data_IF_454979320458
#
_entry.id   IF_454979320458
#
_cell.length_a   1.000
_cell.length_b   1.000
_cell.length_c   1.000
_cell.angle_alpha   90.00
_cell.angle_beta   90.00
_cell.angle_gamma   90.00
#
_symmetry.space_group_name_H-M   'P 1'
#
loop_
_entity.id
_entity.type
_entity.pdbx_description
1 polymer ?
#
# COMPACT_ATOMS: atom_id res chain seq x y z
N UNK A 1 39.52 36.96 28.62
CA UNK A 1 39.18 35.79 27.92
C UNK A 1 37.86 35.50 27.32
N UNK A 2 36.87 35.92 27.57
CA UNK A 2 35.54 35.94 27.19
C UNK A 2 35.23 36.98 26.02
N UNK A 3 36.06 38.29 26.09
CA UNK A 3 35.90 39.36 25.14
C UNK A 3 36.74 39.08 23.50
N UNK A 4 37.80 38.27 23.26
CA UNK A 4 37.58 37.97 22.32
C UNK A 4 37.14 37.08 21.38
N UNK A 5 36.55 36.13 21.66
CA UNK A 5 35.38 35.01 21.36
C UNK A 5 34.48 35.43 20.65
N UNK A 6 33.89 36.48 20.90
CA UNK A 6 32.60 37.81 19.97
C UNK A 6 32.90 38.24 19.22
N UNK A 7 34.16 38.40 18.76
CA UNK A 7 34.41 39.02 17.40
C UNK A 7 34.93 37.93 15.84
N UNK A 8 34.75 36.78 16.31
CA UNK A 8 35.33 36.02 15.19
C UNK A 8 33.85 34.86 15.09
N UNK A 9 32.88 35.42 15.66
CA UNK A 9 31.42 34.74 15.13
C UNK A 9 30.87 35.59 14.47
N UNK A 10 31.23 36.47 13.50
CA UNK A 10 30.32 37.28 12.75
C UNK A 10 30.63 37.13 11.17
N UNK A 11 32.00 36.72 10.92
CA UNK A 11 31.81 36.38 9.70
C UNK A 11 32.31 34.80 9.12
N UNK A 12 31.51 33.95 9.62
CA UNK A 12 31.26 32.78 9.38
C UNK A 12 29.83 32.22 9.73
N UNK A 13 29.06 32.91 9.69
CA UNK A 13 27.64 32.96 9.96
C UNK A 13 26.46 33.68 8.89
N UNK A 14 27.05 34.34 8.38
CA UNK A 14 26.51 35.20 7.38
C UNK A 14 26.38 34.96 5.36
N UNK A 15 27.22 33.67 4.99
CA UNK A 15 27.09 33.42 3.02
C UNK A 15 26.91 31.64 3.26
N UNK A 16 27.23 31.04 4.70
CA UNK A 16 26.59 29.79 3.95
C UNK A 16 25.64 28.59 5.05
N UNK A 17 25.01 29.65 5.88
CA UNK A 17 23.63 29.33 5.72
C UNK A 17 22.67 28.82 4.68
N UNK A 18 22.64 29.72 3.58
CA UNK A 18 21.76 29.80 2.36
C UNK A 18 22.00 28.48 1.54
N UNK A 19 22.90 27.39 1.58
CA UNK A 19 23.68 26.84 0.57
C UNK A 19 22.99 25.17 0.77
N UNK A 20 22.51 24.99 2.01
CA UNK A 20 21.95 23.76 2.71
C UNK A 20 20.63 24.12 3.32
N UNK A 21 19.89 24.99 2.56
CA UNK A 21 18.42 24.84 2.94
C UNK A 21 18.12 24.74 1.08
N UNK A 22 18.65 23.54 0.24
CA UNK A 22 17.91 22.95 -0.40
C UNK A 22 16.52 22.16 -0.22
N UNK A 23 15.36 22.65 -0.09
CA UNK A 23 14.23 22.34 0.03
C UNK A 23 14.09 20.93 -0.80
N UNK A 24 14.25 19.88 0.05
CA UNK A 24 14.25 18.34 -0.30
C UNK A 24 12.82 18.77 -1.12
N UNK A 25 12.39 18.65 -1.78
CA UNK A 25 11.11 18.26 -2.70
C UNK A 25 10.97 16.73 -2.29
N UNK A 26 10.32 16.79 -1.57
CA UNK A 26 9.93 14.92 -1.07
C UNK A 26 8.63 15.33 -2.19
N UNK A 27 8.76 14.97 -2.91
CA UNK A 27 7.47 14.62 -4.07
C UNK A 27 6.58 13.80 -3.28
N UNK A 28 5.39 13.76 -2.99
CA UNK A 28 5.08 12.69 -2.16
C UNK A 28 4.05 12.42 -3.25
N UNK A 29 4.17 11.54 -3.90
CA UNK A 29 4.21 10.63 -4.59
C UNK A 29 2.52 9.69 -4.10
N UNK A 30 1.72 10.77 -4.60
CA UNK A 30 0.26 10.75 -3.90
C UNK A 30 -0.30 9.31 -4.32
N UNK A 31 -0.11 8.26 -3.86
CA UNK A 31 -0.26 6.57 -3.99
C UNK A 31 -2.27 6.83 -4.50
N UNK A 32 -2.49 6.71 -5.76
CA UNK A 32 -3.72 7.03 -5.89
C UNK A 32 -4.54 5.40 -5.62
N UNK A 33 -4.79 5.24 -4.37
CA UNK A 33 -5.50 3.74 -3.43
C UNK A 33 -6.28 3.83 -4.70
N UNK A 34 -7.57 4.81 -5.13
CA UNK A 34 -8.09 4.09 -6.17
C UNK A 34 -7.79 3.30 -7.42
N UNK A 35 -6.59 3.76 -8.16
CA UNK A 35 -5.86 2.58 -9.02
C UNK A 35 -4.84 1.79 -8.43
N UNK A 36 -4.76 1.68 -7.13
CA UNK A 36 -3.57 0.44 -6.52
C UNK A 36 -3.74 -0.63 -6.76
N UNK A 37 -5.37 -1.19 -6.39
CA UNK A 37 -6.19 -2.56 -7.05
C UNK A 37 -5.90 -3.17 -8.59
N UNK A 38 -6.03 -1.77 -9.36
CA UNK A 38 -5.79 -1.98 -10.91
C UNK A 38 -4.14 -2.42 -11.11
N UNK A 39 -3.16 -1.47 -10.55
CA UNK A 39 -1.92 -1.57 -10.77
C UNK A 39 -1.48 -3.37 -9.79
N UNK A 40 -1.90 -3.72 -9.11
CA UNK A 40 -2.05 -4.37 -8.41
C UNK A 40 -1.96 -6.05 -9.73
N UNK A 41 -2.89 -5.59 -9.91
CA UNK A 41 -3.60 -6.91 -11.09
C UNK A 41 -2.89 -7.16 -12.41
N UNK A 42 -2.24 -5.40 -12.70
CA UNK A 42 -1.15 -5.50 -13.69
C UNK A 42 0.00 -5.83 -13.71
N UNK A 43 0.41 -5.71 -12.47
CA UNK A 43 1.84 -6.52 -12.03
C UNK A 43 1.75 -7.98 -11.92
N UNK A 44 0.72 -8.46 -11.17
CA UNK A 44 0.39 -9.91 -11.58
C UNK A 44 0.97 -10.55 -12.73
N UNK A 45 -0.31 -9.90 -13.76
CA UNK A 45 -0.06 -10.31 -15.28
C UNK A 45 0.64 -10.47 -15.88
N UNK A 46 2.16 -8.88 -15.72
CA UNK A 46 3.00 -8.79 -16.27
C UNK A 46 3.91 -10.56 -16.12
N UNK A 47 4.04 -10.72 -14.44
CA UNK A 47 4.88 -12.01 -13.64
C UNK A 47 4.13 -13.04 -14.50
N UNK A 48 2.73 -13.14 -14.65
CA UNK A 48 2.49 -14.21 -15.19
C UNK A 48 2.71 -14.88 -16.48
N UNK A 49 2.92 -13.58 -17.26
CA UNK A 49 3.43 -13.58 -19.08
C UNK A 49 4.96 -13.44 -19.17
N UNK A 50 5.62 -13.64 -18.05
CA UNK A 50 6.81 -13.58 -18.18
C UNK A 50 6.96 -15.34 -17.76
N UNK A 51 6.09 -16.10 -17.10
CA UNK A 51 5.88 -17.55 -16.64
C UNK A 51 5.25 -18.46 -17.52
N UNK A 52 4.47 -17.55 -18.77
CA UNK A 52 4.21 -18.29 -19.50
C UNK A 52 2.41 -18.50 -19.44
N UNK A 53 1.99 -18.20 -18.45
CA UNK A 53 0.72 -18.32 -17.87
C UNK A 53 -0.42 -17.23 -18.02
N UNK A 54 -1.43 -17.71 -18.56
CA UNK A 54 -2.34 -16.80 -18.89
C UNK A 54 -3.24 -15.95 -18.16
N UNK A 55 -3.01 -14.69 -18.38
CA UNK A 55 -3.99 -13.40 -17.95
C UNK A 55 -5.02 -13.76 -16.78
N UNK A 56 -4.62 -13.18 -15.29
CA UNK A 56 -6.12 -13.11 -14.48
C UNK A 56 -7.28 -11.86 -15.27
N UNK A 57 -7.87 -12.07 -14.83
CA UNK A 57 -9.38 -11.43 -15.15
C UNK A 57 -9.82 -10.65 -13.95
N UNK A 58 -10.49 -9.71 -13.99
CA UNK A 58 -10.74 -8.65 -13.00
C UNK A 58 -12.13 -8.94 -12.62
N UNK A 59 -12.66 -9.46 -11.67
CA UNK A 59 -14.24 -9.34 -10.98
C UNK A 59 -14.54 -8.86 -10.09
N UNK A 60 -15.42 -7.82 -10.22
CA UNK A 60 -15.76 -6.63 -9.17
C UNK A 60 -16.23 -7.55 -8.09
N UNK A 61 -17.06 -8.59 -8.13
CA UNK A 61 -17.43 -9.58 -6.61
C UNK A 61 -16.33 -9.45 -6.08
N UNK A 62 -15.40 -10.36 -6.59
CA UNK A 62 -13.81 -10.59 -5.91
C UNK A 62 -13.30 -9.65 -5.28
N UNK A 63 -12.84 -8.17 -6.03
CA UNK A 63 -12.88 -7.39 -5.21
C UNK A 63 -13.30 -6.11 -4.12
N UNK A 64 -14.81 -6.57 -4.18
CA UNK A 64 -16.05 -6.11 -3.41
C UNK A 64 -15.45 -7.47 -2.22
N UNK A 65 -15.71 -8.49 -2.01
CA UNK A 65 -14.89 -9.25 -0.84
C UNK A 65 -13.94 -9.09 0.13
N UNK A 66 -12.50 -8.45 -0.87
CA UNK A 66 -11.74 -8.53 -0.56
C UNK A 66 -11.61 -7.37 0.12
N UNK A 67 -12.68 -6.16 -0.42
CA UNK A 67 -12.36 -5.07 0.40
C UNK A 67 -13.26 -4.76 1.33
N UNK A 68 -14.25 -5.72 1.54
CA UNK A 68 -15.04 -5.90 2.90
C UNK A 68 -14.28 -6.44 3.88
N UNK A 69 -13.52 -7.58 3.68
CA UNK A 69 -12.63 -8.31 4.50
C UNK A 69 -11.04 -7.37 5.10
N UNK A 70 -10.95 -6.42 3.99
CA UNK A 70 -9.66 -5.28 4.51
C UNK A 70 -10.40 -4.14 5.28
N UNK A 71 -11.42 -3.63 5.60
CA UNK A 71 -12.08 -3.14 6.17
C UNK A 71 -12.64 -4.09 7.45
N UNK A 72 -12.93 -5.12 7.68
CA UNK A 72 -12.83 -5.51 9.24
C UNK A 72 -11.55 -5.48 9.77
N UNK A 73 -10.44 -6.11 9.25
CA UNK A 73 -9.44 -6.27 9.21
C UNK A 73 -9.13 -5.36 10.06
N UNK A 74 -8.90 -3.84 9.30
CA UNK A 74 -9.00 -2.52 9.87
C UNK A 74 -9.74 -2.21 11.16
N UNK A 75 -10.78 -2.08 10.97
CA UNK A 75 -11.50 -2.22 12.24
C UNK A 75 -11.34 -2.48 13.37
N UNK A 76 -11.46 -3.92 13.16
CA UNK A 76 -10.86 -4.51 14.43
C UNK A 76 -9.47 -4.88 14.94
N UNK A 77 -8.52 -4.51 14.73
CA UNK A 77 -6.70 -4.58 14.35
C UNK A 77 -6.72 -5.97 14.20
N UNK A 78 -6.84 -6.57 13.28
CA UNK A 78 -6.43 -7.66 13.23
C UNK A 78 -5.76 -7.97 11.72
N UNK A 79 -5.35 -9.19 11.61
CA UNK A 79 -4.78 -9.43 10.18
C UNK A 79 -4.79 -11.05 10.15
N UNK A 80 -6.11 -11.79 9.51
CA UNK A 80 -6.50 -13.32 9.27
C UNK A 80 -7.03 -13.34 8.13
N UNK A 81 -6.66 -14.60 7.07
CA UNK A 81 -7.40 -15.65 6.29
C UNK A 81 -8.88 -15.39 6.75
N UNK A 82 -9.23 -15.34 8.05
CA UNK A 82 -10.54 -16.04 8.77
C UNK A 82 -11.19 -14.60 9.35
N UNK A 83 -12.38 -14.23 9.02
CA UNK A 83 -13.31 -13.79 9.88
C UNK A 83 -12.92 -13.33 11.66
N UNK A 84 -12.50 -12.94 12.15
CA UNK A 84 -12.33 -12.87 13.82
C UNK A 84 -13.36 -13.44 14.53
N UNK A 85 -13.53 -14.20 15.46
CA UNK A 85 -14.62 -14.91 15.45
C UNK A 85 -15.79 -15.75 15.15
N UNK A 86 -15.57 -16.14 13.69
CA UNK A 86 -15.91 -16.88 12.83
C UNK A 86 -15.43 -17.92 12.20
N UNK A 87 -16.13 -19.38 11.43
CA UNK A 87 -15.59 -19.65 10.62
C UNK A 87 -15.00 -19.25 9.37
N UNK A 88 -15.82 -17.92 9.05
CA UNK A 88 -15.63 -17.51 7.83
C UNK A 88 -14.35 -17.05 7.32
N UNK A 89 -14.24 -18.30 6.00
CA UNK A 89 -12.88 -18.21 5.18
C UNK A 89 -13.52 -17.79 3.32
N UNK A 90 -12.07 -17.18 3.06
CA UNK A 90 -12.13 -16.67 1.88
C UNK A 90 -13.12 -17.20 0.76
N UNK A 91 -14.01 -18.27 0.80
CA UNK A 91 -14.20 -18.82 0.04
C UNK A 91 -15.57 -18.64 -0.01
N UNK A 92 -16.04 -18.23 1.39
CA UNK A 92 -17.76 -18.08 1.77
C UNK A 92 -17.85 -16.65 1.86
N UNK A 93 -16.35 -15.78 1.84
CA UNK A 93 -17.12 -14.19 2.07
C UNK A 93 -17.06 -13.94 0.44
N UNK A 94 -15.87 -14.45 -1.24
CA UNK A 94 -16.79 -14.78 -1.90
C UNK A 94 -17.63 -15.02 -2.51
N UNK A 95 -18.41 -16.09 -2.36
CA UNK A 95 -19.92 -16.41 -2.31
C UNK A 95 -20.79 -15.24 -1.82
N UNK A 96 -21.02 -15.09 -0.54
CA UNK A 96 -21.75 -14.14 -0.31
C UNK A 96 -21.77 -12.98 -1.41
N UNK A 97 -20.60 -12.33 -1.84
CA UNK A 97 -21.00 -11.52 -2.83
C UNK A 97 -21.33 -12.04 -4.01
N UNK A 98 -21.79 -13.10 -4.24
CA UNK A 98 -22.28 -13.32 -5.34
C UNK A 98 -21.52 -13.71 -6.61
N UNK A 99 -19.83 -14.30 -6.20
CA UNK A 99 -18.98 -15.21 -7.23
C UNK A 99 -19.56 -16.99 -6.99
N UNK A 100 -19.95 -16.86 -8.09
CA UNK A 100 -19.33 -18.78 -8.83
C UNK A 100 -17.95 -19.05 -8.53
N UNK A 101 -17.70 -19.89 -7.43
CA UNK A 101 -16.67 -20.64 -7.47
C UNK A 101 -16.84 -21.90 -8.06
N UNK A 102 -15.65 -21.93 -8.97
CA UNK A 102 -15.58 -22.89 -10.02
C UNK A 102 -14.20 -23.82 -9.58
N UNK A 103 -13.44 -23.52 -8.48
CA UNK A 103 -11.92 -24.13 -8.34
C UNK A 103 -12.71 -25.33 -7.36
N UNK A 104 -11.98 -26.14 -7.65
CA UNK A 104 -12.02 -27.59 -6.77
C UNK A 104 -11.12 -27.50 -5.14
N UNK A 105 -10.57 -25.98 -5.13
CA UNK A 105 -9.24 -26.00 -4.08
C UNK A 105 -10.24 -25.34 -2.57
N UNK A 106 -10.05 -26.18 -2.03
CA UNK A 106 -9.86 -25.38 -0.40
C UNK A 106 -11.49 -26.43 0.13
N UNK A 107 -11.42 -27.05 0.34
CA UNK A 107 -12.43 -27.77 1.45
C UNK A 107 -11.94 -27.83 3.10
#
# INVERSE_FOLDING_TARGET
VYAIIFLVNLFLWGGAWFLFSSPLTITMHTVDIGNVKRKVLIVINEYRAREGLPPLTWDDRLAAAARIHAKDMLKRSYLSHYTKGTEEGPMERVRKCGFKVNSSVGR
#
